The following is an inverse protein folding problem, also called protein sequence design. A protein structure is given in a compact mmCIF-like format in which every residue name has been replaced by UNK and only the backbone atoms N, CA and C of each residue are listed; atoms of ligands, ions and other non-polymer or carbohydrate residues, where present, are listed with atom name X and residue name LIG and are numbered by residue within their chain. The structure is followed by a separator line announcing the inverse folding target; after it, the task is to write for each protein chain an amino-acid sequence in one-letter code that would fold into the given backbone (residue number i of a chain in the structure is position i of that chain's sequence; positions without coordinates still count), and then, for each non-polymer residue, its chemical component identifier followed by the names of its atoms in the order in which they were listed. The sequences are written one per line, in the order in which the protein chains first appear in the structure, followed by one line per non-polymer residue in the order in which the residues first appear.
data_IF_372136790014
#
_entry.id   IF_372136790014
#
_cell.length_a   1.000
_cell.length_b   1.000
_cell.length_c   1.000
_cell.angle_alpha   90.00
_cell.angle_beta   90.00
_cell.angle_gamma   90.00
#
_symmetry.space_group_name_H-M   'P 1'
#
loop_
_entity.id
_entity.type
_entity.pdbx_description
1 polymer ?
#
# COMPACT_ATOMS: atom_id res chain seq x y z
N UNK A 1 -12.99 -59.51 51.11
CA UNK A 1 -12.94 -60.48 49.42
C UNK A 1 -12.91 -58.71 48.58
N UNK A 2 -12.22 -58.95 47.68
CA UNK A 2 -11.73 -57.53 46.39
C UNK A 2 -12.50 -57.84 45.35
N UNK A 3 -13.96 -56.59 44.99
CA UNK A 3 -14.25 -56.31 43.53
C UNK A 3 -13.76 -55.53 42.83
N UNK A 4 -12.68 -56.33 41.97
CA UNK A 4 -12.01 -55.00 41.10
C UNK A 4 -13.17 -54.72 39.85
N UNK A 5 -13.41 -53.66 39.68
CA UNK A 5 -14.57 -53.39 38.21
C UNK A 5 -13.68 -52.42 37.63
N UNK A 6 -13.53 -52.88 35.95
CA UNK A 6 -12.52 -52.26 35.50
C UNK A 6 -13.21 -50.74 34.70
N UNK A 7 -12.73 -49.54 34.68
CA UNK A 7 -13.30 -48.67 34.13
C UNK A 7 -13.19 -48.53 32.66
N UNK A 8 -13.33 -48.60 31.90
CA UNK A 8 -13.08 -48.34 30.29
C UNK A 8 -13.18 -47.22 30.29
N UNK A 9 -12.18 -46.52 29.74
CA UNK A 9 -11.81 -45.25 29.04
C UNK A 9 -12.00 -45.16 27.35
N UNK A 10 -12.84 -44.79 27.08
CA UNK A 10 -13.00 -44.44 25.50
C UNK A 10 -12.20 -43.04 25.37
N UNK A 11 -10.93 -43.10 24.73
CA UNK A 11 -10.74 -42.03 24.00
C UNK A 11 -10.95 -41.73 22.99
N UNK A 12 -12.05 -40.39 22.73
CA UNK A 12 -12.21 -39.50 22.02
C UNK A 12 -10.68 -38.75 21.13
N UNK A 13 -11.11 -39.21 19.80
CA UNK A 13 -9.81 -38.68 19.02
C UNK A 13 -10.76 -37.88 18.41
N UNK A 14 -10.00 -36.24 19.17
CA UNK A 14 -10.54 -35.10 18.35
C UNK A 14 -9.69 -35.31 16.42
N UNK A 15 -10.52 -35.12 15.83
CA UNK A 15 -9.70 -34.31 14.39
C UNK A 15 -9.52 -33.41 14.31
N UNK A 16 -8.63 -32.28 14.57
CA UNK A 16 -8.12 -31.39 14.62
C UNK A 16 -8.11 -30.50 12.76
N UNK A 17 -9.31 -30.38 12.14
CA UNK A 17 -9.55 -29.66 10.58
C UNK A 17 -8.81 -28.38 10.37
N UNK A 18 -7.64 -29.18 9.90
CA UNK A 18 -6.36 -28.06 9.47
C UNK A 18 -7.10 -27.42 7.96
N UNK A 19 -7.94 -25.98 8.92
CA UNK A 19 -7.82 -24.99 7.59
C UNK A 19 -7.04 -24.95 6.72
N UNK A 20 -7.51 -25.05 5.70
CA UNK A 20 -6.15 -24.29 4.54
C UNK A 20 -6.21 -22.48 4.93
N UNK A 21 -4.79 -22.05 3.98
CA UNK A 21 -5.15 -20.57 4.22
C UNK A 21 -6.14 -19.90 3.40
N UNK A 22 -6.82 -19.58 3.61
CA UNK A 22 -8.07 -18.75 3.11
C UNK A 22 -6.76 -17.45 2.34
N UNK A 23 -6.48 -17.34 0.92
CA UNK A 23 -6.12 -16.73 -0.11
C UNK A 23 -7.11 -15.69 0.38
N UNK A 24 -6.98 -14.79 0.65
CA UNK A 24 -7.95 -13.67 1.16
C UNK A 24 -8.18 -12.95 -0.86
N UNK A 25 -9.56 -13.17 -1.40
CA UNK A 25 -9.90 -12.61 -2.31
C UNK A 25 -10.38 -11.11 -2.17
N UNK A 26 -9.05 -9.82 -2.67
CA UNK A 26 -9.42 -8.64 -2.49
C UNK A 26 -10.31 -8.18 -3.18
N UNK A 27 -10.94 -7.03 -3.45
CA UNK A 27 -11.91 -6.57 -4.39
C UNK A 27 -11.77 -6.49 -6.20
N UNK A 28 -11.94 -7.19 -7.23
CA UNK A 28 -10.69 -6.85 -8.52
C UNK A 28 -11.18 -5.99 -8.55
N UNK A 29 -10.13 -5.52 -9.10
CA UNK A 29 -9.81 -4.02 -10.08
C UNK A 29 -10.77 -3.92 -10.99
N UNK A 30 -11.65 -3.04 -11.02
CA UNK A 30 -12.08 -2.72 -12.69
C UNK A 30 -10.61 -2.15 -13.54
N UNK A 31 -10.55 -2.85 -15.11
CA UNK A 31 -10.09 -2.81 -15.87
C UNK A 31 -10.27 -1.73 -16.44
N UNK A 32 -10.48 -0.55 -16.70
CA UNK A 32 -11.15 0.39 -17.48
C UNK A 32 -11.63 1.43 -15.78
N UNK A 33 -11.11 2.59 -16.55
CA UNK A 33 -10.45 3.57 -15.59
C UNK A 33 -12.36 4.03 -15.54
N UNK A 34 -12.36 4.57 -13.99
CA UNK A 34 -13.55 5.40 -13.64
C UNK A 34 -13.69 6.78 -13.70
N UNK A 35 -15.15 7.09 -14.38
CA UNK A 35 -14.92 8.26 -14.63
C UNK A 35 -14.61 9.55 -13.04
N UNK A 36 -13.19 10.68 -13.36
CA UNK A 36 -13.08 10.88 -12.38
C UNK A 36 -11.88 10.78 -11.23
N UNK A 37 -11.24 9.17 -12.05
CA UNK A 37 -10.22 8.58 -10.81
C UNK A 37 -9.04 8.70 -12.27
N UNK A 38 -8.12 8.11 -11.38
CA UNK A 38 -6.47 7.86 -12.10
C UNK A 38 -5.88 6.67 -11.68
N UNK A 39 -4.92 6.38 -12.92
CA UNK A 39 -4.21 5.38 -12.54
C UNK A 39 -2.67 6.00 -11.87
N UNK A 40 -2.07 5.39 -10.99
CA UNK A 40 -1.23 5.84 -10.68
C UNK A 40 0.05 5.25 -10.80
N UNK A 41 1.15 5.46 -11.22
CA UNK A 41 2.21 5.10 -11.64
C UNK A 41 3.75 5.39 -11.72
N UNK A 42 4.81 4.34 -11.62
CA UNK A 42 6.30 5.10 -11.55
C UNK A 42 6.41 4.97 -12.93
N UNK A 43 7.28 6.16 -13.19
CA UNK A 43 8.12 6.53 -14.50
C UNK A 43 9.18 6.44 -15.19
N UNK A 44 10.29 5.49 -13.97
CA UNK A 44 11.41 5.30 -14.35
C UNK A 44 11.91 3.66 -13.72
N UNK A 45 12.79 3.29 -14.14
CA UNK A 45 13.49 1.76 -14.16
C UNK A 45 13.77 1.97 -12.37
N UNK A 46 13.44 0.95 -11.63
CA UNK A 46 13.33 -0.46 -12.09
C UNK A 46 11.90 -0.76 -12.13
N UNK A 47 10.98 0.27 -11.71
CA UNK A 47 9.55 0.09 -11.25
C UNK A 47 8.50 0.64 -12.23
N UNK A 48 9.07 0.84 -13.55
CA UNK A 48 8.49 1.62 -14.94
C UNK A 48 7.65 0.62 -15.03
N UNK A 49 6.19 1.76 -15.02
CA UNK A 49 4.72 1.10 -15.37
C UNK A 49 4.55 -0.36 -14.17
N UNK A 50 4.75 0.05 -12.77
CA UNK A 50 4.52 -0.14 -11.74
C UNK A 50 3.65 0.12 -11.38
N UNK A 51 2.11 -0.10 -10.47
CA UNK A 51 1.05 0.65 -10.37
C UNK A 51 0.78 0.77 -8.76
N UNK A 52 -0.03 2.01 -8.30
CA UNK A 52 0.42 1.89 -6.88
C UNK A 52 -1.14 0.80 -6.77
N UNK A 53 -1.07 -0.26 -5.55
CA UNK A 53 -2.20 -0.79 -4.85
C UNK A 53 -1.44 -1.32 -3.63
N UNK A 54 -2.86 -2.42 -3.20
CA UNK A 54 -2.39 -3.27 -2.22
C UNK A 54 -2.53 -4.94 -2.82
N UNK A 55 -1.55 -5.25 -1.64
CA UNK A 55 -1.74 -6.85 -2.01
C UNK A 55 -2.75 -8.17 -0.49
N UNK A 56 -3.80 -8.50 -0.79
CA UNK A 56 -4.86 -8.74 -1.88
C UNK A 56 -5.38 -7.36 -2.60
N UNK A 57 -5.94 -6.70 -3.41
CA UNK A 57 -5.90 -5.46 -4.40
C UNK A 57 -7.46 -5.11 -3.51
N UNK A 58 -7.04 -4.05 -3.70
CA UNK A 58 -8.37 -3.32 -2.77
C UNK A 58 -8.59 -3.12 -1.52
N UNK A 59 -7.83 -4.03 -0.58
CA UNK A 59 -8.38 -4.17 0.80
C UNK A 59 -6.92 -3.41 1.49
N UNK A 60 -7.52 -2.58 2.84
CA UNK A 60 -6.41 -2.23 3.33
C UNK A 60 -5.06 -3.03 4.11
N UNK A 61 -3.88 -2.09 3.86
CA UNK A 61 -2.52 -2.95 3.62
C UNK A 61 -1.46 -1.93 3.61
N UNK A 62 -0.27 -2.42 2.96
CA UNK A 62 1.20 -1.86 2.90
C UNK A 62 0.99 -1.53 1.06
N UNK A 63 1.07 0.17 0.85
CA UNK A 63 1.01 0.32 -0.32
C UNK A 63 2.20 -0.47 -1.03
N UNK A 64 1.94 -0.52 -2.31
CA UNK A 64 3.33 -1.49 -3.20
C UNK A 64 3.06 -0.67 -4.67
N UNK A 65 4.32 -0.75 -5.46
CA UNK A 65 3.92 -0.59 -6.56
C UNK A 65 4.46 -1.92 -7.30
N UNK A 66 3.19 -2.56 -8.24
CA UNK A 66 2.99 -4.10 -8.74
C UNK A 66 2.23 -3.96 -10.11
N UNK A 67 1.95 -5.34 -10.75
CA UNK A 67 1.54 -5.53 -11.71
C UNK A 67 0.25 -4.18 -12.04
N UNK A 68 0.58 -4.04 -13.70
CA UNK A 68 -0.78 -3.27 -14.02
C UNK A 68 -2.39 -3.87 -14.03
N UNK A 69 -2.41 -5.08 -13.70
CA UNK A 69 -3.77 -6.21 -13.36
C UNK A 69 -4.62 -5.86 -12.77
N UNK A 70 -3.59 -5.36 -11.49
CA UNK A 70 -4.36 -5.29 -10.11
C UNK A 70 -4.06 -3.88 -9.72
N UNK A 71 -3.76 -2.93 -10.66
CA UNK A 71 -3.62 -1.41 -10.10
C UNK A 71 -4.84 -1.02 -9.40
N UNK A 72 -4.49 -0.05 -8.34
CA UNK A 72 -5.43 0.91 -7.93
C UNK A 72 -6.26 1.44 -8.78
N UNK A 73 -7.23 2.29 -8.60
CA UNK A 73 -8.09 3.70 -9.12
C UNK A 73 -7.92 4.69 -8.15
N UNK A 74 -7.31 5.48 -8.09
CA UNK A 74 -6.84 6.88 -6.91
C UNK A 74 -7.32 8.10 -7.49
N UNK A 75 -8.05 9.33 -7.06
CA UNK A 75 -8.05 10.56 -6.77
C UNK A 75 -7.29 11.25 -5.50
N UNK A 76 -7.15 12.45 -5.94
CA UNK A 76 -7.00 13.33 -4.58
C UNK A 76 -8.19 13.70 -4.19
N UNK A 77 -8.20 13.64 -2.76
CA UNK A 77 -10.06 14.68 -2.73
C UNK A 77 -9.59 15.03 -1.17
N UNK A 78 -9.48 16.41 -1.21
CA UNK A 78 -9.63 17.04 0.52
C UNK A 78 -7.98 16.74 0.84
N UNK A 79 -7.20 16.78 -0.16
CA UNK A 79 -5.41 16.34 0.56
C UNK A 79 -5.57 14.64 0.97
N UNK A 80 -6.57 13.99 0.52
CA UNK A 80 -6.35 12.51 0.51
C UNK A 80 -6.37 11.67 -0.59
N UNK A 81 -5.15 11.20 -0.75
CA UNK A 81 -5.08 10.09 -1.99
C UNK A 81 -5.92 8.83 -1.79
N UNK A 82 -7.47 8.99 -2.70
CA UNK A 82 -8.01 8.04 -1.93
C UNK A 82 -8.34 7.00 -3.41
N UNK A 83 -8.04 5.35 -2.88
CA UNK A 83 -8.63 4.60 -3.40
C UNK A 83 -9.85 4.04 -4.09
N UNK A 84 -10.85 4.47 -4.90
CA UNK A 84 -12.10 4.39 -5.13
C UNK A 84 -12.31 2.99 -5.88
N UNK A 85 -11.43 2.29 -5.83
CA UNK A 85 -11.85 0.68 -6.58
C UNK A 85 -12.11 -0.18 -5.30
N UNK A 86 -12.39 0.24 -4.40
CA UNK A 86 -12.86 -0.60 -3.34
C UNK A 86 -13.85 0.36 -2.52
N UNK A 87 -14.93 -0.27 -1.16
CA UNK A 87 -16.07 -0.26 -0.92
C UNK A 87 -15.88 -0.85 0.10
N UNK A 88 -15.58 -0.29 1.93
CA UNK A 88 -15.67 1.31 1.50
C UNK A 88 -14.48 1.79 1.01
N UNK A 89 -14.05 3.42 0.50
CA UNK A 89 -12.77 3.87 -0.49
C UNK A 89 -11.59 3.34 0.53
N UNK A 90 -10.16 3.30 0.09
CA UNK A 90 -9.40 2.97 1.14
C UNK A 90 -8.43 4.63 0.77
N UNK A 91 -7.86 5.00 2.20
CA UNK A 91 -7.00 6.59 2.42
C UNK A 91 -5.56 6.18 2.51
N UNK A 92 -4.42 6.86 1.58
CA UNK A 92 -3.65 6.47 1.51
C UNK A 92 -3.03 7.47 3.37
N UNK A 93 -2.31 6.28 3.83
CA UNK A 93 -1.58 6.85 4.83
C UNK A 93 -0.05 6.89 4.92
N UNK A 94 0.29 7.73 5.13
CA UNK A 94 2.21 8.06 5.79
C UNK A 94 2.79 8.16 7.15
N UNK A 95 3.48 7.41 7.89
CA UNK A 95 4.09 7.10 8.60
C UNK A 95 4.32 8.54 8.93
N UNK A 96 4.11 8.68 10.91
CA UNK A 96 4.07 10.14 11.15
C UNK A 96 5.51 9.41 12.33
N UNK A 97 6.53 10.24 12.03
CA UNK A 97 8.08 9.96 13.05
C UNK A 97 8.15 10.58 13.90
N UNK A 98 8.49 9.92 15.02
CA UNK A 98 8.77 10.18 16.16
C UNK A 98 9.40 11.93 16.68
N UNK A 99 10.53 11.55 15.62
CA UNK A 99 11.12 13.05 15.62
C UNK A 99 11.11 13.53 13.98
N UNK A 100 10.13 14.30 13.79
CA UNK A 100 9.88 15.45 12.84
C UNK A 100 10.64 16.50 12.09
N UNK A 101 12.21 16.75 12.60
CA UNK A 101 13.06 17.68 12.58
C UNK A 101 13.88 16.34 11.68
N UNK A 102 14.21 15.29 12.16
CA UNK A 102 15.35 14.83 11.40
C UNK A 102 14.44 13.42 11.55
N UNK A 103 13.23 13.39 10.11
CA UNK A 103 12.55 12.02 9.89
C UNK A 103 14.10 10.70 9.77
N UNK A 104 13.30 9.42 9.52
CA UNK A 104 13.91 8.37 8.79
C UNK A 104 14.08 8.53 7.53
N UNK A 105 15.23 8.33 6.70
CA UNK A 105 14.83 7.64 5.64
C UNK A 105 13.92 7.25 4.69
N UNK A 106 13.12 6.80 5.36
CA UNK A 106 11.73 6.23 4.85
C UNK A 106 10.69 6.62 5.83
N UNK A 107 9.48 6.76 5.12
CA UNK A 107 8.34 6.68 5.71
C UNK A 107 7.52 5.85 5.74
N UNK A 108 6.78 4.49 5.95
CA UNK A 108 6.33 3.68 5.28
C UNK A 108 4.73 4.24 4.91
N UNK A 109 3.97 3.89 3.62
CA UNK A 109 2.96 4.16 3.25
C UNK A 109 2.16 3.26 3.11
N UNK A 110 0.79 3.16 3.53
CA UNK A 110 -0.24 1.96 3.76
C UNK A 110 -1.63 2.34 3.22
N UNK A 111 -2.73 1.70 3.03
CA UNK A 111 -4.00 2.41 3.20
C UNK A 111 -4.75 1.71 3.99
N UNK A 112 -5.75 2.31 4.72
CA UNK A 112 -6.44 2.40 5.45
C UNK A 112 -7.95 2.78 5.42
N UNK A 113 -9.27 1.80 5.73
CA UNK A 113 -10.17 2.60 5.68
C UNK A 113 -11.13 4.24 6.56
N UNK A 114 -10.15 4.55 7.08
CA UNK A 114 -10.15 6.27 7.83
C UNK A 114 -9.18 6.81 7.13
N UNK A 115 -9.44 8.23 7.03
CA UNK A 115 -9.14 9.36 6.45
C UNK A 115 -7.42 9.38 7.65
N UNK A 116 -6.42 9.65 6.37
CA UNK A 116 -5.02 9.63 7.22
C UNK A 116 -4.79 11.35 7.62
N UNK A 117 -4.50 11.65 9.05
CA UNK A 117 -4.60 12.28 10.02
C UNK A 117 -2.88 13.36 9.94
N UNK A 118 -2.18 12.48 9.26
CA UNK A 118 -0.54 13.29 8.74
C UNK A 118 -0.30 13.58 7.55
N UNK A 119 0.02 14.53 7.11
CA UNK A 119 0.24 15.17 6.03
C UNK A 119 -0.55 15.22 4.55
N UNK A 120 -0.75 15.92 3.63
CA UNK A 120 -1.22 16.22 2.21
C UNK A 120 -0.62 15.52 1.59
N UNK A 121 -2.00 14.87 0.46
CA UNK A 121 -1.36 14.57 -1.00
C UNK A 121 -1.83 15.43 -1.67
N UNK A 122 -0.76 16.11 -3.07
CA UNK A 122 -1.68 16.76 -3.96
C UNK A 122 -0.89 16.22 -5.26
N UNK A 123 -1.58 16.71 -6.74
CA UNK A 123 -1.22 16.60 -7.77
C UNK A 123 -0.48 18.11 -7.93
N UNK A 124 0.54 17.72 -8.78
CA UNK A 124 1.32 18.84 -8.95
C UNK A 124 2.11 18.03 -10.50
N UNK A 125 1.26 18.66 -11.85
CA UNK A 125 1.26 18.24 -13.13
C UNK A 125 0.31 16.59 -12.80
N UNK A 126 1.19 15.86 -13.44
CA UNK A 126 0.96 14.12 -13.13
C UNK A 126 1.34 14.01 -11.91
N UNK A 127 2.36 14.79 -11.26
CA UNK A 127 3.51 13.54 -9.94
C UNK A 127 2.92 13.62 -8.74
N UNK A 128 2.44 13.01 -8.05
CA UNK A 128 1.68 12.43 -6.81
C UNK A 128 3.12 12.96 -5.88
N UNK A 129 2.89 14.08 -5.09
CA UNK A 129 2.98 14.68 -4.28
C UNK A 129 2.45 14.63 -2.71
N UNK A 130 3.79 14.19 -2.05
CA UNK A 130 3.31 14.36 -0.38
C UNK A 130 3.84 15.34 0.61
N UNK A 131 3.33 16.15 1.44
CA UNK A 131 3.81 16.65 2.28
C UNK A 131 3.01 17.39 3.99
N UNK A 132 3.74 17.34 4.55
CA UNK A 132 3.49 17.83 6.27
C UNK A 132 4.10 19.22 6.57
N UNK A 133 3.42 20.38 6.52
CA UNK A 133 4.40 21.17 7.33
C UNK A 133 5.59 21.43 8.42
N UNK A 134 5.66 20.43 9.41
CA UNK A 134 6.42 19.66 10.26
C UNK A 134 7.77 18.65 9.87
N UNK A 135 7.43 18.36 8.83
CA UNK A 135 8.34 17.70 8.01
C UNK A 135 8.96 18.16 6.95
N UNK A 136 10.19 19.08 6.87
CA UNK A 136 11.20 19.44 5.54
C UNK A 136 11.45 18.56 4.73
N UNK A 137 11.70 18.66 3.60
CA UNK A 137 11.76 17.76 2.78
C UNK A 137 12.01 18.62 1.40
N UNK A 138 13.77 18.16 0.52
CA UNK A 138 13.90 18.92 -0.59
C UNK A 138 13.10 18.64 -1.65
N UNK A 139 12.30 17.40 -2.11
CA UNK A 139 11.48 17.43 -2.99
C UNK A 139 10.20 16.10 -2.48
N UNK A 140 9.25 16.41 -2.18
CA UNK A 140 7.79 16.56 -2.04
C UNK A 140 7.35 15.51 -2.98
N UNK A 141 7.75 15.01 -4.04
CA UNK A 141 7.48 14.05 -5.06
C UNK A 141 8.72 12.54 -4.56
N UNK A 142 9.72 12.73 -3.95
CA UNK A 142 10.88 11.70 -4.08
C UNK A 142 10.01 10.35 -3.22
N UNK A 143 9.52 9.39 -3.48
CA UNK A 143 9.80 8.23 -3.40
C UNK A 143 10.55 6.90 -3.38
N UNK A 144 10.47 5.96 -2.28
CA UNK A 144 11.33 4.94 -2.35
C UNK A 144 10.41 3.87 -2.29
N UNK A 145 11.05 2.43 -3.81
CA UNK A 145 10.59 1.41 -3.99
C UNK A 145 11.17 0.75 -3.40
N UNK A 146 11.32 -0.06 -2.33
CA UNK A 146 11.95 -0.91 -1.37
C UNK A 146 11.67 -2.73 -1.73
N UNK A 147 11.98 -3.09 -0.89
CA UNK A 147 11.91 -4.87 -0.60
C UNK A 147 10.19 -5.10 -0.92
N UNK A 148 10.12 -6.34 -1.85
CA UNK A 148 8.48 -6.68 -1.53
C UNK A 148 7.73 -5.44 -2.24
N UNK A 149 8.79 -4.78 -3.11
CA UNK A 149 7.74 -3.38 -3.83
C UNK A 149 6.90 -2.63 -2.50
N UNK A 150 7.01 -2.43 -1.61
CA UNK A 150 6.42 -1.74 -0.78
C UNK A 150 6.92 -0.38 -0.78
N UNK A 151 6.05 0.52 -0.96
CA UNK A 151 6.40 2.20 -1.09
C UNK A 151 6.59 2.87 -0.03
N UNK A 152 7.44 3.84 0.20
CA UNK A 152 7.75 4.65 0.95
C UNK A 152 7.72 6.27 0.87
N UNK A 153 7.49 7.34 1.71
CA UNK A 153 8.15 8.59 1.02
C UNK A 153 9.28 8.66 1.16
N UNK A 154 10.35 9.52 0.43
CA UNK A 154 11.66 9.23 0.51
C UNK A 154 12.08 10.73 1.21
N UNK A 155 12.70 10.68 2.46
CA UNK A 155 12.61 11.74 3.18
C UNK A 155 14.19 12.89 2.81
N UNK A 156 15.14 12.13 2.18
CA UNK A 156 15.95 12.61 1.76
C UNK A 156 16.19 13.06 0.06
N UNK A 157 17.28 13.59 -0.09
CA UNK A 157 17.34 13.90 -1.69
C UNK A 157 16.89 12.68 -2.65
N UNK A 158 16.13 13.55 -3.54
CA UNK A 158 16.32 12.48 -4.68
C UNK A 158 17.42 11.92 -5.39
N UNK A 159 16.95 10.38 -5.73
CA UNK A 159 18.44 10.10 -6.41
C UNK A 159 19.76 10.26 -5.84
N UNK A 160 20.04 10.61 -4.51
CA UNK A 160 21.34 10.73 -3.44
C UNK A 160 21.34 9.80 -2.17
N UNK A 161 22.18 8.90 -1.89
CA UNK A 161 22.36 8.00 -1.01
C UNK A 161 20.89 7.14 -0.84
N UNK A 162 20.40 6.74 -1.82
CA UNK A 162 19.05 6.03 -1.91
C UNK A 162 19.69 4.87 -0.55
N UNK A 163 18.65 4.25 -0.10
CA UNK A 163 18.92 3.53 0.78
C UNK A 163 19.10 1.73 -0.05
N UNK A 164 20.29 0.95 0.13
CA UNK A 164 20.62 -0.01 0.22
C UNK A 164 19.23 -1.05 -0.10
N UNK A 165 18.57 -1.62 -1.50
CA UNK A 165 17.52 -2.36 -1.39
C UNK A 165 16.34 -1.77 -1.54
N UNK A 166 16.06 -0.60 -2.23
CA UNK A 166 15.48 0.64 -2.70
C UNK A 166 15.68 1.36 -4.12
N UNK A 167 14.66 1.68 -4.78
CA UNK A 167 15.08 2.58 -5.53
C UNK A 167 13.99 3.84 -5.50
N UNK A 168 14.82 4.68 -5.35
CA UNK A 168 14.16 6.00 -5.90
C UNK A 168 12.94 6.41 -7.06
N UNK A 169 12.06 6.69 -6.57
CA UNK A 169 10.87 7.14 -7.96
C UNK A 169 10.10 7.81 -7.73
N UNK A 170 9.45 8.59 -8.68
CA UNK A 170 8.67 9.66 -8.60
C UNK A 170 7.50 8.86 -9.31
N UNK A 171 5.99 8.88 -8.89
CA UNK A 171 4.74 8.44 -8.94
C UNK A 171 3.92 9.30 -9.69
N UNK A 172 3.18 9.14 -11.33
CA UNK A 172 2.66 9.91 -11.67
C UNK A 172 0.88 9.38 -12.03
N UNK A 173 0.30 10.22 -12.42
CA UNK A 173 -1.13 9.56 -12.69
C UNK A 173 -0.67 9.38 -14.40
N UNK A 174 -1.92 8.76 -14.70
CA UNK A 174 -1.93 8.01 -15.73
C UNK A 174 -3.26 7.93 -16.12
N UNK A 175 -4.08 8.49 -17.08
CA UNK A 175 -5.82 8.90 -17.29
C UNK A 175 -6.41 7.86 -18.37
N UNK A 176 -5.48 6.82 -19.04
CA UNK A 176 -5.90 6.18 -20.18
C UNK A 176 -7.23 5.55 -19.82
N UNK A 177 -7.85 5.24 -20.99
CA UNK A 177 -9.02 3.83 -20.61
C UNK A 177 -8.30 2.32 -19.49
N UNK A 178 -7.19 2.34 -19.94
CA UNK A 178 -6.54 1.29 -18.99
C UNK A 178 -5.64 1.41 -18.57
N UNK A 179 -5.08 0.65 -17.75
CA UNK A 179 -3.14 0.33 -17.08
C UNK A 179 -2.72 -0.56 -18.08
N UNK A 180 -1.67 -0.16 -18.26
CA UNK A 180 -0.90 -0.79 -19.64
C UNK A 180 0.41 -1.10 -18.55
N UNK A 181 1.13 -1.88 -19.37
CA UNK A 181 2.72 -2.44 -18.72
C UNK A 181 3.36 -1.73 -19.68
#
# INVERSE_FOLDING_TARGET
MVNHSPVLFAAALFAVATAAPQSGSGTPTPTTLASGNFWIRAVASPNYHKYLQTKPPNVPGVAILDSYTTAGQFNIVDGQLVNKASDPPLYMWVEEPTDKANPPRQLAAWFNTTRNPFGTFAFQGDTVTWSVPTVKRQNVAAWLVCAKQALYVNTGAYAYQTPAGCADQTIHYYNDKTANN
#
